data_IF_778777507709
#
_entry.id   IF_778777507709
#
_cell.length_a   1.000
_cell.length_b   1.000
_cell.length_c   1.000
_cell.angle_alpha   90.00
_cell.angle_beta   90.00
_cell.angle_gamma   90.00
#
_symmetry.space_group_name_H-M   'P 1'
#
loop_
_entity.id
_entity.type
_entity.pdbx_description
1 polymer ?
#
# COMPACT_ATOMS: atom_id res chain seq x y z
N UNK A 1 -13.01 208.46 -14.90
CA UNK A 1 -13.05 207.53 -12.98
C UNK A 1 -14.48 207.63 -12.73
N UNK A 2 -15.25 207.38 -12.60
CA UNK A 2 -16.77 207.74 -12.44
C UNK A 2 -17.77 207.07 -12.73
N UNK A 3 -17.55 205.97 -14.16
CA UNK A 3 -18.19 205.11 -14.58
C UNK A 3 -17.95 203.87 -14.19
N UNK A 4 -16.63 203.84 -13.83
CA UNK A 4 -15.91 202.26 -13.40
C UNK A 4 -16.29 201.67 -11.84
N UNK A 5 -16.61 203.32 -11.17
CA UNK A 5 -17.07 203.00 -9.50
C UNK A 5 -18.55 202.17 -9.56
N UNK A 6 -19.55 202.94 -10.50
CA UNK A 6 -20.83 202.02 -10.48
C UNK A 6 -20.96 200.77 -11.18
N UNK A 7 -20.06 200.34 -11.87
CA UNK A 7 -19.98 198.66 -12.39
C UNK A 7 -19.61 198.04 -11.32
N UNK A 8 -18.45 198.33 -10.47
CA UNK A 8 -17.83 197.35 -9.12
C UNK A 8 -19.08 197.47 -8.20
N UNK A 9 -20.11 198.33 -7.93
CA UNK A 9 -21.07 198.12 -7.26
C UNK A 9 -21.86 197.64 -7.56
N UNK A 10 -22.59 197.61 -8.85
CA UNK A 10 -23.74 196.55 -9.10
C UNK A 10 -23.13 195.42 -9.06
N UNK A 11 -21.89 195.04 -9.43
CA UNK A 11 -21.35 193.47 -9.30
C UNK A 11 -21.68 193.27 -7.72
N UNK A 12 -21.10 193.81 -7.11
CA UNK A 12 -21.22 193.83 -5.44
C UNK A 12 -22.34 193.59 -5.09
N UNK A 13 -23.39 194.33 -5.74
CA UNK A 13 -24.54 194.03 -5.24
C UNK A 13 -25.49 192.40 -5.59
N UNK A 14 -24.94 192.42 -7.10
CA UNK A 14 -25.58 190.73 -7.40
C UNK A 14 -24.78 189.90 -6.64
N UNK A 15 -23.15 190.02 -6.22
CA UNK A 15 -22.82 188.90 -5.24
C UNK A 15 -23.46 188.39 -4.28
N UNK A 16 -23.69 189.85 -3.61
CA UNK A 16 -24.46 190.24 -2.54
C UNK A 16 -25.88 189.06 -2.35
N UNK A 17 -26.96 189.16 -3.29
CA UNK A 17 -28.03 188.61 -3.68
C UNK A 17 -28.14 187.46 -3.76
N UNK A 18 -26.68 186.96 -4.54
CA UNK A 18 -26.45 185.48 -4.89
C UNK A 18 -25.64 184.77 -3.31
N UNK A 19 -25.10 185.40 -2.65
CA UNK A 19 -24.96 184.85 -1.21
C UNK A 19 -26.01 185.11 0.05
N UNK A 20 -26.96 186.13 -0.46
CA UNK A 20 -28.14 186.04 0.68
C UNK A 20 -28.99 184.85 0.22
N UNK A 21 -29.18 184.61 -0.92
CA UNK A 21 -29.70 183.19 -1.50
C UNK A 21 -29.05 182.04 -1.01
N UNK A 22 -27.91 181.83 -0.95
CA UNK A 22 -27.24 180.55 -0.79
C UNK A 22 -27.13 180.89 1.08
N UNK A 23 -27.58 181.35 1.17
CA UNK A 23 -27.82 182.02 2.96
C UNK A 23 -28.74 181.36 2.92
N UNK A 24 -30.05 182.08 2.69
CA UNK A 24 -31.44 181.22 2.71
C UNK A 24 -31.47 179.84 2.39
N UNK A 25 -30.98 179.09 1.20
CA UNK A 25 -31.02 177.86 0.97
C UNK A 25 -30.58 176.74 2.38
N UNK A 26 -28.98 177.37 2.58
CA UNK A 26 -28.68 176.89 4.00
C UNK A 26 -29.24 176.79 4.94
N UNK A 27 -29.71 178.01 5.17
CA UNK A 27 -30.53 178.53 6.47
C UNK A 27 -31.92 177.27 6.39
N UNK A 28 -32.49 177.07 5.02
CA UNK A 28 -34.17 175.93 4.84
C UNK A 28 -33.37 174.60 5.19
N UNK A 29 -32.31 174.51 4.72
CA UNK A 29 -31.16 173.30 5.08
C UNK A 29 -31.00 172.92 6.69
N UNK A 30 -30.47 174.03 7.02
CA UNK A 30 -30.31 174.11 8.66
C UNK A 30 -31.95 173.54 9.10
N UNK A 31 -32.69 174.44 9.03
CA UNK A 31 -33.98 174.23 9.51
C UNK A 31 -34.61 172.58 9.22
N UNK A 32 -34.16 171.82 8.38
CA UNK A 32 -34.61 170.61 8.42
C UNK A 32 -33.18 169.69 8.77
N UNK A 33 -32.49 169.84 9.50
CA UNK A 33 -31.25 169.24 10.08
C UNK A 33 -32.15 168.60 11.28
N UNK A 34 -32.67 169.29 12.00
CA UNK A 34 -33.31 168.17 13.17
C UNK A 34 -34.34 167.12 12.52
N UNK A 35 -35.02 167.10 11.70
CA UNK A 35 -35.81 165.99 11.04
C UNK A 35 -34.82 165.19 10.75
N UNK A 36 -33.87 165.31 9.99
CA UNK A 36 -32.89 164.16 9.14
C UNK A 36 -31.90 163.61 10.72
N UNK A 37 -31.81 164.26 11.59
CA UNK A 37 -31.63 163.95 12.72
C UNK A 37 -32.00 162.84 13.64
N UNK A 38 -33.38 163.17 13.61
CA UNK A 38 -34.87 162.65 13.94
C UNK A 38 -35.11 160.75 13.18
N UNK A 39 -35.17 161.16 12.21
CA UNK A 39 -35.15 160.31 11.01
C UNK A 39 -33.57 159.11 11.36
N UNK A 40 -32.61 159.87 11.16
CA UNK A 40 -31.30 159.49 11.83
C UNK A 40 -31.27 158.33 12.89
N UNK A 41 -31.87 158.71 13.91
CA UNK A 41 -31.56 157.41 15.04
C UNK A 41 -32.77 157.23 15.17
N UNK A 42 -34.08 157.32 14.52
CA UNK A 42 -35.66 156.50 14.32
C UNK A 42 -34.76 155.20 13.36
N UNK A 43 -33.82 155.45 12.63
CA UNK A 43 -33.08 154.67 11.76
C UNK A 43 -32.41 153.98 12.08
N UNK A 44 -31.76 154.35 12.92
CA UNK A 44 -30.37 153.42 13.78
C UNK A 44 -31.00 152.72 14.85
N UNK A 45 -31.87 153.07 15.88
CA UNK A 45 -33.03 152.67 16.66
C UNK A 45 -33.63 150.84 16.16
N UNK A 46 -34.13 151.14 14.71
CA UNK A 46 -34.72 150.41 13.60
C UNK A 46 -33.81 149.15 13.48
N UNK A 47 -32.28 149.45 12.88
CA UNK A 47 -31.49 148.91 12.96
C UNK A 47 -30.99 147.92 13.89
N UNK A 48 -30.57 148.86 15.26
CA UNK A 48 -30.22 148.13 15.95
C UNK A 48 -31.42 147.24 16.92
N UNK A 49 -32.88 147.42 16.65
CA UNK A 49 -33.83 146.09 16.59
C UNK A 49 -33.29 144.85 15.79
N UNK A 50 -33.19 145.40 14.43
CA UNK A 50 -33.06 144.30 13.50
C UNK A 50 -32.12 143.46 13.71
N UNK A 51 -30.77 143.97 14.29
CA UNK A 51 -29.57 143.56 14.78
C UNK A 51 -29.81 142.32 15.38
N UNK A 52 -30.43 143.11 16.58
CA UNK A 52 -30.70 141.98 17.37
C UNK A 52 -31.61 140.80 17.89
N UNK A 53 -32.69 140.91 16.95
CA UNK A 53 -33.59 140.20 16.00
C UNK A 53 -32.87 138.88 15.35
N UNK A 54 -32.11 139.60 14.64
CA UNK A 54 -31.14 138.98 13.80
C UNK A 54 -30.01 137.58 14.45
N UNK A 55 -29.63 138.08 15.34
CA UNK A 55 -28.48 137.77 16.22
C UNK A 55 -29.19 136.59 16.85
N UNK A 56 -30.77 136.90 17.73
CA UNK A 56 -31.43 135.48 18.11
C UNK A 56 -31.40 134.80 17.17
N UNK A 57 -32.21 135.10 16.05
CA UNK A 57 -32.34 134.39 15.32
C UNK A 57 -31.33 133.21 14.65
N UNK A 58 -30.14 133.73 14.32
CA UNK A 58 -29.07 133.01 14.22
C UNK A 58 -28.69 132.10 15.54
N UNK A 59 -28.37 132.55 16.42
CA UNK A 59 -28.48 131.48 17.54
C UNK A 59 -29.33 130.02 17.34
N UNK A 60 -30.08 130.43 17.57
CA UNK A 60 -31.74 129.68 17.56
C UNK A 60 -31.58 128.96 16.15
N UNK A 61 -31.36 129.06 14.96
CA UNK A 61 -30.24 127.79 13.62
C UNK A 61 -29.21 127.44 13.92
N UNK A 62 -28.21 128.02 14.66
CA UNK A 62 -27.21 126.93 15.05
C UNK A 62 -27.54 126.20 15.92
N UNK A 63 -27.97 126.13 17.12
CA UNK A 63 -29.06 125.53 18.23
C UNK A 63 -29.53 124.66 17.28
N UNK A 64 -30.78 124.84 16.34
CA UNK A 64 -31.62 123.46 15.53
C UNK A 64 -29.84 122.83 15.00
N UNK A 65 -29.20 123.65 13.99
CA UNK A 65 -28.71 122.98 13.61
C UNK A 65 -27.71 121.61 13.93
N UNK A 66 -27.15 122.15 15.09
CA UNK A 66 -26.34 121.26 16.35
C UNK A 66 -27.14 120.06 16.50
N UNK A 67 -28.36 120.48 16.89
CA UNK A 67 -29.43 119.38 17.28
C UNK A 67 -29.92 118.47 15.84
N UNK A 68 -29.86 119.05 14.66
CA UNK A 68 -29.69 117.90 13.60
C UNK A 68 -28.55 117.24 13.50
N UNK A 69 -28.02 117.60 13.23
CA UNK A 69 -26.49 116.73 13.64
C UNK A 69 -26.19 115.93 14.35
N UNK A 70 -27.01 115.98 15.61
CA UNK A 70 -26.66 114.84 16.62
C UNK A 70 -27.90 114.13 16.23
N UNK A 71 -28.72 114.41 15.78
CA UNK A 71 -29.61 113.67 15.35
C UNK A 71 -29.24 112.37 14.11
N UNK A 72 -28.66 113.39 13.10
CA UNK A 72 -27.98 112.47 11.95
C UNK A 72 -27.05 111.76 12.33
N UNK A 73 -26.39 111.89 13.46
CA UNK A 73 -25.04 110.98 14.10
C UNK A 73 -26.07 109.71 14.82
N UNK A 74 -26.56 110.08 15.47
CA UNK A 74 -27.64 109.08 16.25
C UNK A 74 -28.80 107.94 15.54
N UNK A 75 -28.92 108.20 13.97
CA UNK A 75 -29.35 107.86 13.22
C UNK A 75 -28.73 106.84 12.24
N UNK A 76 -27.13 107.56 12.28
CA UNK A 76 -26.52 106.74 11.82
C UNK A 76 -25.81 105.45 12.49
N UNK A 77 -25.74 105.78 13.69
CA UNK A 77 -25.52 104.68 14.66
C UNK A 77 -26.44 103.53 15.21
N UNK A 78 -27.91 104.09 15.19
CA UNK A 78 -28.69 103.43 15.15
C UNK A 78 -28.98 102.32 13.46
N UNK A 79 -28.71 102.47 12.60
CA UNK A 79 -28.43 101.93 11.52
C UNK A 79 -27.11 100.77 11.91
N UNK A 80 -26.01 101.08 12.18
CA UNK A 80 -25.22 100.09 12.69
C UNK A 80 -25.60 98.99 13.64
N UNK A 81 -25.94 99.76 14.48
CA UNK A 81 -26.52 98.83 15.40
C UNK A 81 -27.60 97.76 15.25
N UNK A 82 -28.37 98.29 14.28
CA UNK A 82 -29.39 97.50 13.50
C UNK A 82 -29.03 96.04 12.52
N UNK A 83 -27.67 96.57 11.56
CA UNK A 83 -27.06 95.95 11.16
C UNK A 83 -26.17 94.69 12.44
N UNK A 84 -25.58 95.24 13.14
CA UNK A 84 -25.07 94.47 13.81
C UNK A 84 -25.46 93.53 15.24
N UNK A 85 -27.08 93.61 14.54
CA UNK A 85 -28.36 92.60 15.47
C UNK A 85 -28.29 91.78 14.32
N UNK A 86 -28.79 92.31 13.46
CA UNK A 86 -29.15 91.38 12.24
C UNK A 86 -28.15 90.46 12.06
N UNK A 87 -26.93 90.71 11.78
CA UNK A 87 -25.33 89.80 11.64
C UNK A 87 -25.34 88.92 12.61
N UNK A 88 -25.33 89.22 14.29
CA UNK A 88 -25.64 88.45 15.13
C UNK A 88 -26.93 87.25 15.07
N UNK A 89 -27.46 88.05 14.97
CA UNK A 89 -28.34 87.07 14.79
C UNK A 89 -28.70 86.20 14.14
N UNK A 90 -28.40 85.88 12.51
CA UNK A 90 -27.71 84.81 12.07
C UNK A 90 -26.58 84.14 12.66
N UNK A 91 -25.98 84.66 13.05
CA UNK A 91 -24.71 83.78 13.45
C UNK A 91 -25.09 83.02 14.77
N UNK A 92 -26.30 83.36 15.72
CA UNK A 92 -27.00 82.34 16.31
C UNK A 92 -27.82 81.38 15.67
N UNK A 93 -28.64 81.77 14.64
CA UNK A 93 -29.23 80.89 14.03
C UNK A 93 -28.20 79.50 13.53
N UNK A 94 -27.06 80.37 13.03
CA UNK A 94 -26.09 79.27 12.70
C UNK A 94 -25.49 78.15 13.72
N UNK A 95 -25.59 78.63 14.87
CA UNK A 95 -24.90 77.98 16.05
C UNK A 95 -25.87 77.07 16.08
N UNK A 96 -27.44 77.69 16.35
CA UNK A 96 -28.44 76.73 16.89
C UNK A 96 -28.52 75.43 16.27
N UNK A 97 -28.21 75.90 14.60
CA UNK A 97 -28.24 74.65 13.70
C UNK A 97 -27.13 73.12 13.57
N UNK A 98 -25.78 74.03 14.28
CA UNK A 98 -24.62 72.91 14.48
C UNK A 98 -25.04 72.49 15.95
N UNK A 99 -25.80 73.37 16.94
CA UNK A 99 -26.38 72.46 18.10
C UNK A 99 -26.92 71.36 17.74
N UNK A 100 -28.25 71.33 17.36
CA UNK A 100 -29.14 70.45 16.51
C UNK A 100 -28.37 69.02 15.97
N UNK A 101 -27.32 69.25 15.02
CA UNK A 101 -26.46 68.37 14.26
C UNK A 101 -25.66 67.73 14.97
N UNK A 102 -24.88 68.56 15.99
CA UNK A 102 -24.43 67.62 16.75
C UNK A 102 -25.28 67.22 18.08
N UNK A 103 -25.89 67.25 18.12
CA UNK A 103 -26.90 66.12 19.28
C UNK A 103 -27.78 65.40 18.42
N UNK A 104 -27.87 65.46 17.56
CA UNK A 104 -28.41 64.49 16.97
C UNK A 104 -27.41 62.87 16.47
N UNK A 105 -26.01 63.84 16.20
CA UNK A 105 -25.13 62.53 16.07
C UNK A 105 -24.58 62.39 17.64
N UNK A 106 -24.61 62.97 18.62
CA UNK A 106 -24.87 61.93 20.32
C UNK A 106 -25.62 61.31 20.36
N UNK A 107 -26.50 61.61 19.82
CA UNK A 107 -27.66 60.48 20.27
C UNK A 107 -27.86 59.25 19.34
N UNK A 108 -26.92 59.07 18.07
CA UNK A 108 -26.90 57.95 17.54
C UNK A 108 -25.85 57.18 18.19
N UNK A 109 -24.53 58.18 18.47
CA UNK A 109 -23.33 57.19 19.35
C UNK A 109 -24.04 56.99 20.66
N UNK A 110 -25.12 57.48 21.20
CA UNK A 110 -25.54 56.87 22.38
C UNK A 110 -26.30 55.44 22.29
N UNK A 111 -26.91 55.08 21.40
CA UNK A 111 -27.59 54.28 21.00
C UNK A 111 -27.02 53.35 20.78
N UNK A 112 -25.69 53.76 20.22
CA UNK A 112 -24.70 52.57 20.14
C UNK A 112 -24.17 52.03 21.16
N UNK A 113 -23.63 52.97 21.56
CA UNK A 113 -23.11 52.82 23.14
C UNK A 113 -23.83 51.85 23.79
N UNK A 114 -25.61 52.09 23.75
CA UNK A 114 -26.11 51.49 24.55
C UNK A 114 -26.11 50.16 24.17
N UNK A 115 -26.09 49.19 22.85
CA UNK A 115 -25.76 47.97 22.51
C UNK A 115 -24.20 47.61 22.68
N UNK A 116 -23.84 48.65 23.14
CA UNK A 116 -21.92 47.70 24.18
C UNK A 116 -22.20 46.31 24.23
N UNK A 117 -22.66 46.03 25.16
CA UNK A 117 -22.94 44.96 26.13
C UNK A 117 -23.30 43.62 25.31
N UNK A 118 -24.28 44.00 24.62
CA UNK A 118 -25.19 42.82 23.72
C UNK A 118 -23.98 42.44 22.49
N UNK A 119 -23.41 43.50 21.73
CA UNK A 119 -22.59 43.02 20.79
C UNK A 119 -21.31 42.41 21.48
N UNK A 120 -20.06 43.03 23.02
CA UNK A 120 -19.05 42.48 23.27
C UNK A 120 -20.03 40.48 23.64
N UNK A 121 -21.28 40.66 24.14
CA UNK A 121 -21.57 39.36 24.87
C UNK A 121 -21.92 38.44 23.28
N UNK A 122 -22.13 39.24 22.11
CA UNK A 122 -22.42 37.86 21.25
C UNK A 122 -21.03 37.81 20.29
N UNK A 123 -20.23 38.45 20.07
CA UNK A 123 -18.83 38.43 20.03
C UNK A 123 -18.49 37.73 20.67
N UNK A 124 -18.15 37.65 21.74
CA UNK A 124 -17.69 36.50 22.66
C UNK A 124 -17.96 35.07 22.56
N UNK A 125 -19.34 35.06 22.31
CA UNK A 125 -20.30 33.80 22.14
C UNK A 125 -19.82 33.07 20.83
N UNK A 126 -19.77 34.06 19.67
CA UNK A 126 -19.16 33.55 18.27
C UNK A 126 -17.80 33.22 18.11
N UNK A 127 -16.99 33.99 19.45
CA UNK A 127 -15.42 33.11 19.36
C UNK A 127 -15.53 31.79 19.71
N UNK A 128 -16.49 31.52 20.89
CA UNK A 128 -16.13 30.61 21.53
C UNK A 128 -16.90 29.56 20.91
N UNK A 129 -17.68 29.64 19.66
CA UNK A 129 -18.64 28.47 19.18
C UNK A 129 -17.62 28.40 17.86
N UNK A 130 -16.65 29.31 17.36
CA UNK A 130 -16.02 28.91 16.36
C UNK A 130 -14.83 28.11 17.41
N UNK A 131 -14.54 28.26 18.03
CA UNK A 131 -13.36 27.49 18.92
C UNK A 131 -13.39 25.96 18.37
N UNK A 132 -14.95 25.69 18.87
CA UNK A 132 -15.34 24.17 19.14
C UNK A 132 -15.91 23.74 17.51
N UNK A 133 -16.09 24.72 16.77
CA UNK A 133 -16.69 24.44 15.08
C UNK A 133 -14.63 23.88 14.78
N UNK A 134 -13.92 24.77 14.80
CA UNK A 134 -12.58 24.12 14.71
C UNK A 134 -11.90 22.82 15.43
N UNK A 135 -12.19 22.79 16.77
CA UNK A 135 -11.85 21.15 17.46
C UNK A 135 -12.47 20.47 16.81
N UNK A 136 -13.99 20.62 16.48
CA UNK A 136 -14.49 19.32 16.11
C UNK A 136 -14.30 19.13 14.69
N UNK A 137 -13.73 19.92 13.73
CA UNK A 137 -12.93 19.55 12.18
C UNK A 137 -11.64 19.15 13.00
N UNK A 138 -11.22 19.59 13.31
CA UNK A 138 -9.54 18.70 13.73
C UNK A 138 -9.87 17.46 14.26
N UNK A 139 -10.66 16.93 15.16
CA UNK A 139 -11.39 15.85 15.82
C UNK A 139 -11.62 14.82 14.44
N UNK A 140 -12.36 15.43 13.45
CA UNK A 140 -13.33 15.01 11.91
C UNK A 140 -12.03 14.26 11.52
N UNK A 141 -11.23 15.40 11.04
CA UNK A 141 -10.08 15.16 10.20
C UNK A 141 -9.13 13.75 10.90
N UNK A 142 -8.83 14.15 12.07
CA UNK A 142 -8.64 12.70 12.90
C UNK A 142 -9.02 11.54 12.48
N UNK A 143 -10.57 11.24 12.83
CA UNK A 143 -11.21 10.21 12.84
C UNK A 143 -11.14 9.58 11.24
N UNK A 144 -11.43 10.77 9.95
CA UNK A 144 -10.83 10.03 9.04
C UNK A 144 -9.47 9.63 8.69
N UNK A 145 -8.34 10.24 8.98
CA UNK A 145 -7.25 9.57 8.86
C UNK A 145 -7.28 8.05 9.86
N UNK A 146 -7.63 7.86 11.47
CA UNK A 146 -7.59 6.75 11.51
C UNK A 146 -8.49 5.71 10.98
N UNK A 147 -9.53 6.05 10.24
CA UNK A 147 -10.68 5.28 9.30
C UNK A 147 -9.79 4.54 8.22
N UNK A 148 -8.78 5.61 7.55
CA UNK A 148 -7.73 5.13 6.29
C UNK A 148 -7.05 4.34 6.87
N UNK A 149 -6.57 4.39 8.15
CA UNK A 149 -5.63 3.56 8.45
C UNK A 149 -5.53 2.25 8.86
N UNK A 150 -7.22 2.28 9.18
CA UNK A 150 -7.80 0.82 9.66
C UNK A 150 -8.01 -0.15 8.63
N UNK A 151 -8.44 0.68 7.44
CA UNK A 151 -9.00 0.00 6.13
C UNK A 151 -7.44 -0.44 5.08
N UNK A 152 -6.53 0.31 5.44
CA UNK A 152 -5.48 -0.16 4.86
C UNK A 152 -4.69 -1.31 5.78
N UNK A 153 -4.82 -1.16 7.06
CA UNK A 153 -4.80 -2.68 8.07
C UNK A 153 -5.24 -3.35 7.47
N UNK A 154 -6.60 -3.35 7.51
CA UNK A 154 -7.73 -4.70 6.86
C UNK A 154 -7.40 -5.24 5.88
N UNK A 155 -7.14 -4.27 4.56
CA UNK A 155 -6.35 -5.04 3.96
C UNK A 155 -5.23 -6.14 3.72
N UNK A 156 -4.00 -5.21 4.25
CA UNK A 156 -3.10 -6.27 4.28
C UNK A 156 -3.73 -7.78 5.53
N UNK A 157 -4.35 -7.80 6.28
CA UNK A 157 -4.66 -8.43 7.28
C UNK A 157 -5.32 -9.34 6.09
N UNK A 158 -6.02 -9.18 5.21
CA UNK A 158 -6.58 -9.93 4.64
C UNK A 158 -5.71 -10.24 3.56
N UNK A 159 -4.90 -9.77 2.57
CA UNK A 159 -3.63 -10.12 1.73
C UNK A 159 -2.79 -11.41 2.72
N UNK A 160 -2.32 -11.32 3.69
CA UNK A 160 -1.78 -12.20 4.91
C UNK A 160 -2.11 -13.25 5.00
N UNK A 161 -3.63 -12.91 5.33
CA UNK A 161 -5.01 -14.38 5.19
C UNK A 161 -4.51 -15.30 4.43
N UNK A 162 -5.30 -14.41 3.47
CA UNK A 162 -5.39 -14.99 1.52
C UNK A 162 -3.96 -16.00 1.63
N UNK A 163 -2.57 -15.55 1.89
CA UNK A 163 -1.52 -16.30 1.75
C UNK A 163 -1.61 -17.34 2.22
N UNK A 164 -2.01 -17.45 3.87
CA UNK A 164 -1.88 -18.28 4.65
C UNK A 164 -2.31 -19.74 4.39
N UNK A 165 -3.38 -19.71 3.70
CA UNK A 165 -4.19 -20.47 3.60
C UNK A 165 -4.21 -20.94 2.24
N UNK A 166 -3.62 -20.26 1.57
CA UNK A 166 -3.20 -20.88 -0.21
C UNK A 166 -2.31 -22.18 0.24
N UNK A 167 -0.93 -21.83 0.95
CA UNK A 167 -0.03 -22.47 1.35
C UNK A 167 -0.28 -23.38 2.61
N UNK A 168 -1.71 -23.25 3.48
CA UNK A 168 -2.53 -24.13 4.49
C UNK A 168 -3.00 -25.35 3.32
N UNK A 169 -3.51 -25.25 2.63
CA UNK A 169 -4.56 -25.90 1.45
C UNK A 169 -3.46 -26.83 0.87
N UNK A 170 -2.40 -26.00 0.19
CA UNK A 170 -1.07 -26.71 -0.32
C UNK A 170 -0.57 -27.91 0.64
N UNK A 171 -0.36 -27.30 1.65
CA UNK A 171 0.29 -28.24 2.64
C UNK A 171 -0.57 -29.55 2.96
N UNK A 172 -1.91 -29.30 3.01
CA UNK A 172 -2.69 -29.82 3.31
C UNK A 172 -2.73 -31.11 1.98
N UNK A 173 -2.71 -30.81 1.01
CA UNK A 173 -3.07 -31.92 -0.58
C UNK A 173 -1.66 -32.43 -0.46
N UNK A 174 -1.06 -31.81 -0.13
CA UNK A 174 0.42 -32.52 0.06
C UNK A 174 0.29 -33.64 1.07
N UNK A 175 0.34 -33.44 2.42
CA UNK A 175 -0.09 -34.29 3.45
C UNK A 175 -1.10 -35.74 2.63
N UNK A 176 -1.97 -35.04 1.81
CA UNK A 176 -2.47 -36.18 1.98
C UNK A 176 -2.50 -37.37 1.00
N UNK A 177 -1.37 -36.35 -0.29
CA UNK A 177 -0.83 -37.14 -1.66
C UNK A 177 0.04 -38.10 -0.44
N UNK A 178 0.98 -37.59 0.14
CA UNK A 178 1.87 -38.59 0.96
C UNK A 178 1.85 -39.66 1.64
N UNK A 179 0.49 -39.33 2.69
CA UNK A 179 -0.18 -40.52 3.37
C UNK A 179 -0.78 -41.09 2.63
N UNK A 180 -1.36 -40.91 1.42
CA UNK A 180 -1.81 -42.10 0.11
C UNK A 180 -0.55 -43.16 0.10
N UNK A 181 0.81 -42.30 -0.69
CA UNK A 181 1.66 -42.95 -0.98
C UNK A 181 2.40 -44.14 0.53
N UNK A 182 2.55 -43.36 1.35
CA UNK A 182 3.37 -44.32 3.07
C UNK A 182 2.54 -45.25 3.10
N UNK A 183 1.06 -45.11 3.51
CA UNK A 183 -0.25 -46.10 3.45
C UNK A 183 0.03 -47.18 2.73
N UNK A 184 0.92 -47.13 1.39
CA UNK A 184 0.83 -48.52 0.39
C UNK A 184 2.21 -49.57 0.90
N UNK A 185 3.06 -48.58 1.57
CA UNK A 185 4.39 -49.19 2.09
C UNK A 185 4.63 -50.62 2.56
N UNK A 186 3.58 -51.05 3.94
CA UNK A 186 3.05 -51.75 4.11
C UNK A 186 3.14 -53.33 3.23
N UNK A 187 1.87 -52.80 2.32
CA UNK A 187 1.82 -53.69 1.32
C UNK A 187 2.98 -54.01 0.21
N UNK A 188 3.50 -53.13 -0.11
CA UNK A 188 4.83 -52.97 -1.13
C UNK A 188 6.25 -53.62 -0.16
N UNK A 189 6.42 -53.68 1.10
CA UNK A 189 7.01 -54.45 1.79
C UNK A 189 6.85 -56.73 1.94
N UNK A 190 5.54 -56.38 1.85
CA UNK A 190 4.85 -57.96 2.03
C UNK A 190 5.34 -58.25 0.96
N UNK A 191 4.90 -57.91 -0.31
CA UNK A 191 5.18 -58.19 -1.94
C UNK A 191 6.47 -58.86 -1.76
N UNK A 192 7.36 -57.77 -1.56
CA UNK A 192 8.97 -57.64 -1.54
C UNK A 192 9.27 -58.90 -0.72
N UNK A 193 8.66 -58.54 0.39
CA UNK A 193 9.48 -60.08 1.18
C UNK A 193 8.65 -61.65 0.81
N UNK A 194 7.88 -61.72 -0.20
CA UNK A 194 7.26 -63.24 -0.83
C UNK A 194 7.93 -63.24 -1.49
N UNK A 195 8.54 -62.47 -2.33
CA UNK A 195 9.49 -62.29 -3.83
C UNK A 195 10.66 -62.79 -3.42
N UNK A 196 11.49 -62.39 -1.90
CA UNK A 196 12.71 -62.46 -1.24
C UNK A 196 12.90 -64.30 -0.96
N UNK A 197 11.31 -64.81 -0.49
CA UNK A 197 11.20 -66.25 -0.15
C UNK A 197 10.97 -67.04 -1.62
N UNK A 198 10.15 -66.43 -2.89
CA UNK A 198 10.58 -66.82 -4.09
C UNK A 198 12.09 -67.05 -4.51
N UNK A 199 12.55 -66.38 -4.51
CA UNK A 199 14.06 -65.94 -4.86
C UNK A 199 15.16 -67.27 -4.65
N UNK A 200 14.48 -67.24 -2.94
CA UNK A 200 15.14 -68.17 -2.20
C UNK A 200 14.84 -69.70 -2.75
N UNK A 201 13.80 -70.29 -2.67
CA UNK A 201 13.48 -71.52 -3.56
C UNK A 201 13.81 -71.82 -4.80
N UNK A 202 13.89 -70.24 -5.77
CA UNK A 202 14.29 -70.63 -7.04
C UNK A 202 16.45 -71.24 -6.46
N UNK A 203 17.11 -70.26 -5.56
CA UNK A 203 18.09 -70.80 -5.19
C UNK A 203 18.39 -72.25 -5.33
N UNK A 204 17.31 -72.78 -4.35
CA UNK A 204 16.73 -74.33 -3.91
C UNK A 204 16.94 -75.15 -5.26
N UNK A 205 16.63 -74.86 -6.12
CA UNK A 205 16.47 -75.35 -7.27
C UNK A 205 17.67 -75.35 -8.12
N UNK A 206 17.91 -74.21 -8.38
CA UNK A 206 19.76 -73.81 -8.47
C UNK A 206 20.54 -75.14 -8.30
N UNK A 207 20.55 -75.16 -7.46
CA UNK A 207 21.42 -76.33 -6.36
C UNK A 207 21.16 -78.08 -6.82
N UNK A 208 19.86 -78.30 -6.90
CA UNK A 208 18.77 -79.17 -7.25
C UNK A 208 19.42 -79.38 -8.93
N UNK A 209 19.96 -78.02 -9.75
CA UNK A 209 20.07 -78.70 -11.18
C UNK A 209 21.71 -78.53 -11.35
N UNK A 210 22.39 -78.23 -10.50
CA UNK A 210 23.84 -78.39 -10.24
C UNK A 210 24.04 -79.67 -10.09
N UNK A 211 22.96 -80.39 -8.91
CA UNK A 211 23.21 -82.13 -8.65
C UNK A 211 22.78 -82.86 -9.93
N UNK A 212 21.70 -82.54 -10.47
CA UNK A 212 21.24 -82.87 -11.68
C UNK A 212 22.55 -83.21 -13.02
N UNK A 213 23.04 -82.02 -13.38
CA UNK A 213 24.17 -81.69 -14.42
C UNK A 213 25.43 -82.47 -13.75
N UNK A 214 25.69 -82.72 -12.24
CA UNK A 214 26.67 -83.83 -12.32
C UNK A 214 25.88 -85.08 -12.52
N UNK A 215 25.54 -85.68 -11.96
CA UNK A 215 24.45 -86.86 -12.43
C UNK A 215 24.71 -87.29 -13.71
N UNK A 216 24.40 -86.04 -14.65
CA UNK A 216 24.54 -86.12 -16.24
C UNK A 216 25.95 -86.60 -16.67
N UNK A 217 26.38 -85.82 -16.15
CA UNK A 217 28.01 -86.29 -16.47
C UNK A 217 28.81 -86.96 -16.02
N UNK A 218 28.22 -87.49 -14.85
CA UNK A 218 28.41 -88.51 -14.58
C UNK A 218 28.07 -90.46 -15.40
N UNK A 219 26.66 -89.93 -15.90
CA UNK A 219 25.97 -90.78 -17.13
C UNK A 219 26.83 -90.97 -18.01
N UNK A 220 27.15 -89.58 -18.57
CA UNK A 220 28.00 -89.25 -19.80
C UNK A 220 29.63 -90.38 -20.02
N UNK A 221 30.40 -89.75 -18.91
CA UNK A 221 31.25 -90.88 -18.53
C UNK A 221 31.20 -92.16 -18.63
N UNK A 222 30.02 -92.99 -18.36
CA UNK A 222 29.71 -94.34 -17.99
C UNK A 222 29.03 -95.04 -19.19
N UNK A 223 28.57 -94.10 -20.03
CA UNK A 223 28.15 -94.43 -21.61
C UNK A 223 29.36 -94.43 -22.40
N UNK A 224 30.44 -93.37 -22.29
CA UNK A 224 31.57 -93.48 -23.10
C UNK A 224 32.93 -94.81 -22.66
N UNK A 225 32.41 -95.29 -21.53
CA UNK A 225 33.27 -96.13 -20.97
C UNK A 225 32.63 -97.97 -21.48
N UNK A 226 31.35 -97.85 -21.31
CA UNK A 226 30.56 -98.80 -21.82
C UNK A 226 30.89 -98.98 -23.64
N UNK A 227 30.85 -97.72 -24.40
CA UNK A 227 30.88 -97.48 -25.93
C UNK A 227 32.61 -97.98 -26.14
N UNK A 228 33.59 -97.91 -25.45
CA UNK A 228 35.15 -98.16 -25.73
C UNK A 228 34.78 -99.79 -24.80
N UNK A 229 34.15 -100.11 -24.10
CA UNK A 229 34.56 -101.26 -23.87
C UNK A 229 33.47 -102.55 -25.38
N UNK A 230 32.52 -101.69 -25.62
CA UNK A 230 31.63 -102.69 -26.47
C UNK A 230 33.16 -102.24 -27.70
N UNK A 231 33.82 -101.46 -28.07
CA UNK A 231 34.65 -101.41 -28.93
C UNK A 231 35.52 -102.79 -29.10
N UNK A 232 36.24 -102.36 -28.03
CA UNK A 232 37.19 -103.92 -27.41
C UNK A 232 36.30 -104.98 -27.80
N UNK A 233 35.51 -105.16 -27.19
CA UNK A 233 34.59 -106.77 -26.93
C UNK A 233 34.47 -107.04 -28.57
N UNK A 234 34.03 -106.17 -29.40
CA UNK A 234 33.83 -106.52 -31.19
C UNK A 234 35.18 -107.05 -31.44
N UNK A 235 36.32 -106.03 -31.40
CA UNK A 235 37.56 -106.02 -31.86
C UNK A 235 38.23 -107.18 -31.40
N UNK A 236 37.78 -107.87 -29.90
CA UNK A 236 38.48 -109.18 -29.14
C UNK A 236 37.78 -110.41 -29.82
N UNK A 237 36.26 -110.26 -30.21
CA UNK A 237 35.27 -111.57 -30.71
C UNK A 237 35.77 -111.79 -32.35
N UNK A 238 35.90 -110.32 -32.57
CA UNK A 238 36.56 -110.70 -35.01
C UNK A 238 37.73 -111.19 -34.75
N UNK A 239 38.72 -110.66 -33.63
CA UNK A 239 40.09 -111.69 -33.60
C UNK A 239 39.73 -112.96 -33.29
N UNK A 240 39.01 -113.74 -32.73
CA UNK A 240 38.62 -114.77 -31.93
C UNK A 240 37.86 -115.44 -32.70
N UNK A 241 37.39 -114.55 -33.73
CA UNK A 241 36.71 -115.29 -35.00
C UNK A 241 37.93 -115.54 -35.97
N UNK A 242 38.72 -114.67 -36.11
CA UNK A 242 39.46 -114.88 -37.15
C UNK A 242 40.45 -116.25 -36.86
N UNK A 243 40.98 -115.89 -35.36
CA UNK A 243 41.76 -117.22 -35.02
C UNK A 243 40.79 -118.53 -35.33
N UNK A 244 39.20 -118.85 -34.89
CA UNK A 244 38.48 -119.63 -35.16
C UNK A 244 38.94 -119.87 -36.88
N UNK A 245 38.53 -119.37 -37.62
CA UNK A 245 38.58 -119.56 -39.13
C UNK A 245 40.15 -120.11 -39.55
N UNK A 246 41.37 -119.50 -39.05
CA UNK A 246 42.37 -120.14 -39.27
C UNK A 246 42.58 -121.28 -39.05
N UNK A 247 42.52 -121.69 -37.79
CA UNK A 247 42.31 -123.16 -36.82
C UNK A 247 41.49 -124.45 -38.03
N UNK A 248 40.23 -124.27 -38.34
CA UNK A 248 39.13 -124.72 -38.90
C UNK A 248 39.63 -125.22 -40.70
N UNK A 249 40.58 -124.32 -41.11
CA UNK A 249 41.26 -124.05 -42.42
C UNK A 249 42.83 -125.17 -42.46
N UNK A 250 43.45 -124.92 -41.48
CA UNK A 250 44.76 -125.92 -42.00
C UNK A 250 44.81 -127.73 -41.69
N UNK A 251 45.15 -128.45 -42.34
CA UNK A 251 45.53 -129.71 -41.93
C UNK A 251 46.29 -130.14 -40.80
N UNK A 252 47.81 -129.61 -40.84
CA UNK A 252 48.97 -129.65 -40.19
C UNK A 252 49.14 -128.76 -39.23
N UNK A 253 48.26 -128.40 -38.11
CA UNK A 253 49.02 -127.40 -36.95
C UNK A 253 50.23 -128.23 -35.97
N UNK A 254 51.05 -126.92 -35.77
CA UNK A 254 51.98 -127.43 -34.42
C UNK A 254 51.67 -126.55 -33.49
N UNK A 255 51.37 -126.90 -32.40
CA UNK A 255 51.70 -126.17 -31.18
C UNK A 255 52.89 -124.72 -31.20
N UNK A 256 52.51 -123.40 -30.88
CA UNK A 256 52.91 -122.48 -30.76
C UNK A 256 54.21 -122.32 -29.76
N UNK A 257 53.41 -122.86 -28.79
CA UNK A 257 54.27 -122.85 -27.23
C UNK A 257 54.52 -124.30 -26.86
N UNK A 258 54.96 -125.73 -27.32
CA UNK A 258 55.41 -126.79 -27.55
C UNK A 258 55.63 -127.38 -28.23
N UNK A 259 55.92 -126.93 -29.41
CA UNK A 259 55.99 -127.40 -30.97
C UNK A 259 55.87 -129.10 -31.21
N UNK A 260 54.76 -129.90 -30.63
CA UNK A 260 53.92 -131.03 -30.58
C UNK A 260 53.03 -130.75 -32.34
N UNK A 261 52.89 -131.42 -32.80
CA UNK A 261 51.92 -131.63 -33.55
C UNK A 261 50.15 -131.92 -33.19
N UNK A 262 49.42 -131.12 -33.40
CA UNK A 262 48.16 -131.01 -32.85
C UNK A 262 47.38 -132.37 -33.29
N UNK A 263 47.55 -133.67 -32.62
CA UNK A 263 46.30 -134.29 -33.15
C UNK A 263 44.78 -134.41 -33.03
N UNK A 264 44.03 -134.51 -33.66
CA UNK A 264 42.38 -134.09 -34.01
C UNK A 264 41.67 -134.06 -32.53
N UNK A 265 42.15 -134.62 -31.95
CA UNK A 265 41.46 -134.00 -30.37
C UNK A 265 41.89 -133.12 -29.67
N UNK A 266 42.93 -132.97 -29.66
CA UNK A 266 44.14 -131.35 -29.46
C UNK A 266 43.30 -130.12 -30.01
N UNK A 267 43.37 -130.09 -31.58
CA UNK A 267 42.95 -129.53 -32.30
C UNK A 267 41.29 -128.95 -31.87
N UNK A 268 40.20 -129.87 -31.78
CA UNK A 268 38.89 -129.83 -31.04
C UNK A 268 39.10 -129.05 -29.82
N UNK A 269 40.08 -129.60 -28.74
CA UNK A 269 40.24 -128.58 -27.47
C UNK A 269 40.10 -127.23 -27.26
N UNK A 270 40.67 -127.24 -28.29
CA UNK A 270 41.56 -125.43 -28.65
C UNK A 270 40.40 -124.88 -28.98
N UNK A 271 39.86 -125.19 -30.42
CA UNK A 271 38.43 -124.58 -31.01
C UNK A 271 37.37 -124.84 -29.93
N UNK A 272 37.33 -125.78 -29.34
CA UNK A 272 36.19 -125.63 -28.01
C UNK A 272 36.73 -124.74 -26.95
N UNK A 273 37.55 -124.19 -26.86
CA UNK A 273 38.45 -123.28 -25.75
C UNK A 273 37.73 -121.78 -26.45
N UNK A 274 38.41 -121.43 -27.51
CA UNK A 274 37.93 -120.41 -28.52
C UNK A 274 36.61 -120.17 -28.66
N UNK A 275 35.68 -121.04 -29.20
CA UNK A 275 34.11 -121.07 -29.20
C UNK A 275 33.69 -120.71 -28.22
N UNK A 276 34.20 -121.23 -26.83
CA UNK A 276 33.69 -120.80 -25.37
C UNK A 276 34.25 -119.21 -25.29
N UNK A 277 35.22 -118.86 -25.15
CA UNK A 277 35.64 -118.05 -25.13
C UNK A 277 34.83 -116.80 -25.80
N UNK A 278 34.81 -116.78 -27.18
CA UNK A 278 34.07 -116.08 -28.15
C UNK A 278 32.38 -115.91 -27.88
N UNK A 279 31.85 -117.42 -27.26
CA UNK A 279 30.20 -117.05 -26.83
C UNK A 279 30.46 -116.50 -25.52
N UNK A 280 31.23 -116.49 -24.83
CA UNK A 280 31.50 -115.65 -23.14
C UNK A 280 31.81 -113.72 -23.44
N UNK A 281 32.53 -113.26 -24.50
CA UNK A 281 32.70 -112.27 -24.79
C UNK A 281 31.31 -111.85 -25.87
N UNK A 282 30.75 -112.45 -26.07
CA UNK A 282 29.20 -112.52 -27.00
C UNK A 282 27.93 -112.03 -25.95
N UNK A 283 28.67 -112.97 -24.80
CA UNK A 283 27.52 -112.42 -23.95
C UNK A 283 27.96 -111.15 -23.04
N UNK A 284 29.32 -111.23 -22.57
CA UNK A 284 29.44 -109.74 -22.34
C UNK A 284 29.20 -108.66 -22.94
N UNK A 285 29.49 -108.54 -24.19
CA UNK A 285 28.73 -107.43 -25.43
C UNK A 285 27.52 -107.56 -25.38
N UNK A 286 26.87 -108.45 -25.45
CA UNK A 286 25.32 -108.11 -25.32
C UNK A 286 24.83 -108.26 -24.23
N UNK A 287 25.30 -107.98 -22.95
CA UNK A 287 24.78 -107.58 -21.03
C UNK A 287 25.83 -105.98 -21.42
N UNK A 288 26.80 -105.71 -22.35
CA UNK A 288 27.37 -104.56 -22.15
C UNK A 288 26.34 -103.26 -23.08
N UNK A 289 25.47 -104.11 -24.03
CA UNK A 289 24.94 -103.18 -25.13
C UNK A 289 23.43 -103.30 -24.32
N UNK A 290 22.81 -103.72 -23.79
CA UNK A 290 21.77 -103.58 -22.93
C UNK A 290 21.58 -102.49 -21.55
N UNK A 291 22.82 -102.71 -20.36
CA UNK A 291 23.42 -101.56 -20.04
C UNK A 291 23.94 -99.79 -21.07
N UNK A 292 24.25 -99.92 -21.95
CA UNK A 292 24.43 -99.04 -22.60
C UNK A 292 23.36 -98.18 -23.10
N UNK A 293 22.42 -98.96 -23.88
CA UNK A 293 20.80 -98.67 -24.11
C UNK A 293 20.40 -97.72 -23.17
N UNK A 294 20.27 -98.74 -21.88
CA UNK A 294 19.70 -98.24 -21.08
C UNK A 294 20.27 -96.68 -20.22
N UNK A 295 21.42 -96.59 -20.23
CA UNK A 295 22.47 -95.55 -19.91
C UNK A 295 22.37 -94.47 -21.24
N UNK A 296 22.08 -94.43 -22.27
CA UNK A 296 21.89 -93.89 -23.31
C UNK A 296 20.26 -92.85 -23.32
N UNK A 297 19.25 -94.13 -22.84
CA UNK A 297 17.75 -93.51 -22.61
C UNK A 297 17.56 -92.78 -20.98
N UNK A 298 18.45 -93.04 -20.20
CA UNK A 298 18.41 -92.44 -19.16
C UNK A 298 19.33 -90.83 -19.08
N UNK A 299 20.10 -90.96 -19.61
CA UNK A 299 21.23 -89.80 -20.08
C UNK A 299 20.21 -88.65 -21.16
N UNK A 300 19.99 -89.40 -22.19
CA UNK A 300 18.65 -88.14 -23.08
C UNK A 300 17.52 -87.87 -22.39
N UNK A 301 17.09 -88.73 -21.07
CA UNK A 301 15.87 -88.18 -20.20
C UNK A 301 16.16 -87.12 -19.28
N UNK A 302 17.41 -87.04 -18.97
CA UNK A 302 18.53 -86.20 -17.18
C UNK A 302 18.83 -85.09 -18.43
N UNK A 303 19.08 -84.99 -19.52
CA UNK A 303 19.58 -83.64 -20.64
C UNK A 303 18.36 -82.97 -20.99
N UNK A 304 16.96 -83.86 -21.33
CA UNK A 304 15.87 -82.99 -21.34
C UNK A 304 15.50 -82.53 -20.32
N UNK A 305 15.35 -83.10 -19.11
CA UNK A 305 14.99 -82.51 -17.32
C UNK A 305 15.60 -81.24 -17.17
N UNK A 306 17.23 -81.47 -17.20
CA UNK A 306 18.71 -80.20 -17.42
C UNK A 306 18.09 -78.83 -18.19
N UNK A 307 17.94 -78.88 -19.48
CA UNK A 307 17.48 -78.20 -19.91
C UNK A 307 16.19 -77.51 -20.21
N UNK A 308 15.13 -78.13 -19.54
CA UNK A 308 14.04 -77.80 -19.37
C UNK A 308 13.99 -76.67 -17.96
N UNK A 309 14.85 -77.34 -17.14
CA UNK A 309 14.83 -76.84 -15.48
C UNK A 309 15.59 -75.45 -15.84
N UNK A 310 16.83 -75.55 -16.18
CA UNK A 310 17.81 -74.07 -16.38
C UNK A 310 17.41 -73.34 -16.99
N UNK A 311 16.18 -73.52 -18.36
CA UNK A 311 15.13 -72.69 -18.99
C UNK A 311 14.55 -71.84 -17.95
N UNK A 312 13.42 -72.59 -17.52
CA UNK A 312 12.46 -71.90 -16.54
C UNK A 312 13.17 -71.64 -15.37
N UNK A 313 14.08 -71.61 -14.93
CA UNK A 313 14.82 -70.96 -13.82
C UNK A 313 15.82 -69.86 -14.17
N UNK A 314 16.00 -69.94 -15.03
CA UNK A 314 16.93 -68.67 -16.10
C UNK A 314 15.20 -67.28 -15.75
N UNK A 315 14.83 -67.59 -16.66
CA UNK A 315 13.16 -67.05 -16.84
C UNK A 315 12.41 -66.53 -15.49
N UNK A 316 12.27 -67.37 -14.56
CA UNK A 316 11.71 -67.04 -13.43
C UNK A 316 12.56 -66.12 -12.62
N UNK A 317 13.94 -66.50 -12.66
CA UNK A 317 14.84 -65.62 -11.84
C UNK A 317 14.86 -64.48 -12.57
N UNK A 318 15.16 -63.78 -13.94
CA UNK A 318 15.29 -62.52 -14.19
C UNK A 318 13.82 -62.25 -14.10
N UNK A 319 12.41 -62.50 -14.14
CA UNK A 319 11.12 -61.76 -13.76
C UNK A 319 11.20 -62.16 -12.42
N UNK A 320 11.56 -62.54 -11.24
CA UNK A 320 11.51 -62.60 -9.90
C UNK A 320 12.72 -61.22 -9.20
N UNK A 321 13.95 -61.64 -9.89
CA UNK A 321 14.89 -60.02 -9.85
C UNK A 321 14.17 -58.91 -10.34
N UNK A 322 14.06 -58.60 -11.92
CA UNK A 322 12.88 -57.15 -11.68
C UNK A 322 12.15 -56.70 -11.11
N UNK A 323 11.29 -57.83 -10.67
CA UNK A 323 10.43 -57.10 -9.73
C UNK A 323 10.81 -56.53 -8.40
N UNK A 324 11.91 -57.47 -7.86
CA UNK A 324 12.13 -56.88 -6.90
C UNK A 324 13.22 -55.79 -6.80
N UNK A 325 13.73 -55.15 -8.41
CA UNK A 325 14.10 -54.25 -8.23
C UNK A 325 12.79 -52.97 -8.29
N UNK A 326 12.15 -52.94 -9.01
CA UNK A 326 10.85 -52.26 -8.80
C UNK A 326 10.07 -52.19 -7.43
N UNK A 327 10.02 -52.95 -6.79
CA UNK A 327 9.53 -52.82 -5.79
C UNK A 327 10.00 -51.88 -4.83
N UNK A 328 11.75 -52.51 -4.76
CA UNK A 328 12.75 -52.20 -3.90
C UNK A 328 12.90 -50.48 -4.28
N UNK A 329 12.86 -50.01 -5.13
CA UNK A 329 12.46 -48.32 -5.54
C UNK A 329 11.80 -47.79 -5.11
N UNK A 330 10.39 -48.88 -5.11
CA UNK A 330 8.94 -48.22 -4.65
C UNK A 330 8.83 -47.82 -3.59
N UNK A 331 9.40 -49.01 -2.27
CA UNK A 331 9.70 -49.04 -1.35
C UNK A 331 10.25 -48.47 -0.74
N UNK A 332 11.42 -47.41 -1.73
CA UNK A 332 12.49 -46.45 -0.76
C UNK A 332 11.64 -45.18 -1.59
N UNK A 333 10.93 -45.03 -2.54
CA UNK A 333 10.01 -43.83 -2.74
C UNK A 333 8.92 -43.18 -2.11
N UNK A 334 8.38 -44.12 -1.41
CA UNK A 334 7.04 -44.41 -0.11
C UNK A 334 7.81 -44.09 1.55
N UNK A 335 9.19 -44.90 1.43
CA UNK A 335 9.71 -43.91 2.74
C UNK A 335 10.07 -42.74 2.98
N UNK A 336 11.03 -42.10 1.22
CA UNK A 336 10.95 -40.72 1.50
C UNK A 336 9.61 -40.28 1.87
N UNK A 337 8.38 -40.32 1.11
CA UNK A 337 7.36 -39.55 1.07
C UNK A 337 6.90 -39.55 2.22
N UNK A 338 7.24 -40.29 3.36
CA UNK A 338 6.91 -40.49 4.70
C UNK A 338 7.41 -39.87 5.50
N UNK A 339 8.93 -39.86 5.79
CA UNK A 339 9.71 -38.70 5.79
C UNK A 339 9.44 -37.41 5.59
N UNK A 340 9.23 -37.00 4.96
CA UNK A 340 8.99 -35.48 3.96
C UNK A 340 7.47 -35.46 4.50
N UNK A 341 6.35 -36.46 4.87
CA UNK A 341 4.96 -36.35 5.56
C UNK A 341 5.40 -35.74 6.84
N UNK A 342 6.49 -36.38 7.63
CA UNK A 342 6.10 -36.09 9.01
C UNK A 342 7.01 -34.06 8.83
N UNK A 343 7.55 -33.91 7.73
CA UNK A 343 8.25 -32.87 8.10
C UNK A 343 7.19 -31.76 7.91
N UNK A 344 5.94 -31.89 6.81
CA UNK A 344 5.11 -31.34 6.56
C UNK A 344 4.07 -30.85 7.67
N UNK A 345 3.44 -32.61 8.18
CA UNK A 345 3.08 -32.38 9.75
C UNK A 345 3.91 -31.64 10.46
N UNK A 346 5.05 -31.11 10.74
CA UNK A 346 5.67 -30.27 11.75
C UNK A 346 5.31 -28.96 11.35
N UNK A 347 5.66 -28.82 10.17
CA UNK A 347 5.17 -27.10 9.35
C UNK A 347 3.77 -26.64 9.73
N UNK A 348 3.16 -28.41 9.42
CA UNK A 348 1.28 -27.47 9.55
C UNK A 348 0.87 -27.35 11.16
N UNK A 349 1.27 -28.07 12.53
CA UNK A 349 1.90 -28.43 14.01
C UNK A 349 2.32 -26.61 14.50
N UNK A 350 2.64 -25.69 13.64
CA UNK A 350 3.79 -24.83 13.58
C UNK A 350 2.87 -23.90 13.53
N UNK A 351 1.62 -23.74 13.31
CA UNK A 351 0.64 -23.32 12.97
C UNK A 351 -0.62 -22.92 13.50
N UNK A 352 -0.73 -24.16 14.44
CA UNK A 352 -1.95 -24.24 15.55
C UNK A 352 -1.59 -22.99 16.90
N UNK A 353 -2.92 -22.83 17.49
CA UNK A 353 -3.10 -21.48 18.28
C UNK A 353 -2.00 -22.14 19.47
N UNK A 354 -1.82 -22.73 19.94
CA UNK A 354 -0.60 -23.26 20.67
C UNK A 354 0.87 -22.86 20.34
N UNK A 355 1.01 -23.02 18.86
CA UNK A 355 2.24 -23.21 18.44
C UNK A 355 2.20 -21.20 18.10
N UNK A 356 1.44 -20.48 18.11
CA UNK A 356 1.28 -18.75 17.87
C UNK A 356 0.94 -18.57 18.92
N UNK A 357 0.71 -19.04 19.98
CA UNK A 357 0.77 -18.77 21.63
C UNK A 357 2.27 -18.53 22.11
N UNK A 358 3.08 -19.65 21.90
CA UNK A 358 4.44 -19.75 22.07
C UNK A 358 5.70 -18.90 21.77
N UNK A 359 5.07 -19.04 19.70
CA UNK A 359 6.12 -18.24 18.89
C UNK A 359 5.74 -16.65 19.06
N UNK A 360 4.69 -15.66 19.62
CA UNK A 360 4.40 -14.46 20.11
C UNK A 360 5.16 -14.09 20.97
N UNK A 361 5.54 -15.06 22.22
CA UNK A 361 6.69 -14.61 23.77
C UNK A 361 7.79 -14.11 22.23
N UNK A 362 8.41 -14.59 21.03
CA UNK A 362 9.32 -14.21 20.49
C UNK A 362 9.86 -13.07 19.96
N UNK A 363 10.72 -11.99 20.22
CA UNK A 363 10.29 -10.69 19.70
C UNK A 363 10.32 -10.13 17.96
N UNK A 364 10.85 -11.61 17.60
CA UNK A 364 11.02 -11.81 15.87
C UNK A 364 9.27 -12.45 15.15
N UNK A 365 8.54 -12.88 16.11
CA UNK A 365 7.23 -13.04 15.15
C UNK A 365 6.63 -12.01 15.23
N UNK A 366 5.57 -12.04 14.28
CA UNK A 366 4.44 -10.96 13.94
C UNK A 366 4.65 -9.64 14.22
N UNK A 367 6.27 -8.87 13.99
CA UNK A 367 7.32 -7.81 14.52
C UNK A 367 6.37 -7.07 13.63
N UNK A 368 5.11 -6.77 13.32
CA UNK A 368 4.54 -5.56 12.19
C UNK A 368 3.18 -5.56 13.48
N UNK A 369 3.05 -6.75 14.38
CA UNK A 369 1.74 -6.49 15.25
C UNK A 369 2.18 -5.98 16.52
N UNK A 370 1.43 -4.68 16.80
CA UNK A 370 1.46 -4.25 18.52
C UNK A 370 0.96 -4.98 19.46
N UNK A 371 1.84 -5.90 20.08
CA UNK A 371 1.68 -6.92 20.94
C UNK A 371 1.14 -6.32 22.10
N UNK A 372 1.26 -5.01 22.62
CA UNK A 372 0.93 -4.16 23.32
C UNK A 372 -0.25 -3.84 23.14
N UNK A 373 -1.10 -3.92 21.77
CA UNK A 373 -2.06 -3.35 21.36
C UNK A 373 -3.33 -4.97 22.10
N UNK A 374 -2.96 -6.01 21.23
CA UNK A 374 -3.17 -7.42 21.68
C UNK A 374 -3.21 -7.64 22.23
N UNK A 375 -2.43 -7.56 23.43
CA UNK A 375 -2.31 -7.53 25.43
C UNK A 375 -3.96 -6.77 25.70
N UNK A 376 -4.35 -5.61 24.85
CA UNK A 376 -5.69 -5.04 25.68
C UNK A 376 -6.99 -5.87 25.48
N UNK A 377 -6.79 -7.21 24.50
CA UNK A 377 -7.76 -8.03 24.83
C UNK A 377 -8.09 -8.74 26.20
N UNK A 378 -6.97 -8.31 27.75
CA UNK A 378 -7.59 -8.72 28.75
C UNK A 378 -8.46 -7.65 29.15
N UNK A 379 -8.35 -6.57 28.97
CA UNK A 379 -9.32 -5.17 29.33
C UNK A 379 -10.85 -5.46 29.19
N UNK A 380 -11.33 -5.91 28.14
CA UNK A 380 -12.15 -6.63 27.67
C UNK A 380 -13.19 -7.85 28.33
N UNK A 381 -12.10 -8.10 29.21
CA UNK A 381 -12.40 -9.53 30.18
C UNK A 381 -12.00 -11.13 28.68
N UNK A 382 -11.74 -10.59 28.12
CA UNK A 382 -10.85 -11.97 27.16
C UNK A 382 -9.37 -12.42 27.53
N UNK A 383 -9.32 -14.11 28.13
CA UNK A 383 -7.99 -14.15 28.30
C UNK A 383 -7.29 -14.46 27.15
N UNK A 384 -5.63 -14.40 27.51
CA UNK A 384 -5.09 -13.90 25.97
C UNK A 384 -5.16 -15.19 24.85
N UNK A 385 -4.68 -16.19 25.70
CA UNK A 385 -5.11 -17.91 24.98
C UNK A 385 -6.09 -18.03 24.42
N UNK A 386 -7.46 -17.49 24.94
CA UNK A 386 -8.90 -17.47 24.26
C UNK A 386 -8.86 -16.46 23.48
N UNK A 387 -7.83 -15.50 23.68
CA UNK A 387 -8.57 -14.37 22.26
C UNK A 387 -7.71 -14.99 20.95
N UNK A 388 -6.22 -15.82 20.95
CA UNK A 388 -5.90 -16.11 19.55
C UNK A 388 -6.54 -17.52 19.68
N UNK A 389 -7.36 -18.14 20.54
CA UNK A 389 -8.33 -19.06 20.14
C UNK A 389 -9.30 -18.86 19.18
N UNK A 390 -9.88 -17.62 19.50
CA UNK A 390 -10.75 -17.23 18.71
C UNK A 390 -10.69 -16.39 17.74
N UNK A 391 -9.46 -15.66 17.88
CA UNK A 391 -8.93 -14.89 16.20
C UNK A 391 -8.75 -16.35 15.48
N UNK A 392 -8.35 -17.32 15.81
CA UNK A 392 -7.52 -18.70 14.78
C UNK A 392 -9.08 -19.15 14.30
N UNK A 393 -10.14 -19.73 14.94
CA UNK A 393 -11.43 -19.98 14.94
C UNK A 393 -12.44 -18.81 14.03
N UNK A 394 -12.23 -17.70 14.55
CA UNK A 394 -13.30 -16.89 13.67
C UNK A 394 -12.49 -16.62 11.96
N UNK A 395 -11.18 -16.96 12.06
CA UNK A 395 -10.40 -17.05 10.63
C UNK A 395 -10.67 -18.04 9.77
N UNK A 396 -10.79 -19.69 10.47
CA UNK A 396 -11.26 -20.75 10.12
C UNK A 396 -12.61 -20.82 9.78
N UNK A 397 -13.52 -19.70 10.57
CA UNK A 397 -15.15 -20.13 9.91
C UNK A 397 -15.45 -18.81 9.13
N UNK A 398 -15.01 -17.99 8.68
CA UNK A 398 -15.24 -17.19 7.41
C UNK A 398 -14.15 -17.60 6.21
N UNK A 399 -13.36 -18.78 6.50
CA UNK A 399 -12.90 -19.06 5.80
C UNK A 399 -12.88 -18.92 3.93
N UNK A 400 -14.12 -19.50 3.69
CA UNK A 400 -14.38 -19.49 2.21
C UNK A 400 -14.31 -17.44 1.97
N UNK A 401 -14.87 -16.78 2.66
CA UNK A 401 -14.81 -15.32 2.61
C UNK A 401 -13.27 -14.26 2.80
N UNK A 402 -12.66 -14.78 3.59
CA UNK A 402 -11.29 -14.41 3.32
C UNK A 402 -10.35 -15.82 2.35
N UNK A 403 -11.14 -16.34 2.12
CA UNK A 403 -10.58 -17.62 0.59
C UNK A 403 -9.73 -18.38 1.93
N UNK A 404 -9.29 -18.63 2.86
CA UNK A 404 -8.96 -19.55 3.99
C UNK A 404 -9.46 -21.26 3.64
#
# INVERSE_FOLDING_TARGET
MEERAKDLAKQQETEKAQLDSAIKDISDELVRKPAYEAEFEEAQSELSRVEKVTKEQESRLNGLRQEKESLENKKAQLIQLEEHIRDTERALERWDDQVKQHHAQLKEYEELIAQRSTIEEGYTQFVKTKELCDELERRFRQSVNLEKQKSQLDSKIREAGQSLITDHALAQSRIKELEASSRKLPQLKNELSSLQVQLRHLAELDETLLGRRQANQELLTQVHHLESNKTQLEQEIKEIQEKLNLLSTQTEAKCPLCERELEVEGLKLIETKYADDRHSKSNSLKLNQVELDKNKTELESLEKEVSQLDARLKQDRASAQSKVSILSQSISEAEEAGNRLNEERKRLAGLEAKSVIKKFKQKGFAAGANRQQIALCSEIGIEFDQFIELGLAAMKAIAADLGL
#
